data_IF_298063542490
#
_entry.id   IF_298063542490
#
_cell.length_a   1.000
_cell.length_b   1.000
_cell.length_c   1.000
_cell.angle_alpha   90.00
_cell.angle_beta   90.00
_cell.angle_gamma   90.00
#
_symmetry.space_group_name_H-M   'P 1'
#
loop_
_entity.id
_entity.type
_entity.pdbx_description
1 polymer ?
#
# COMPACT_ATOMS: atom_id res chain seq x y z
N UNK A 1 -34.83 -6.31 -6.61
CA UNK A 1 -34.41 -4.54 -6.91
C UNK A 1 -32.79 -4.97 -7.09
N UNK A 2 -32.57 -4.50 -8.70
CA UNK A 2 -30.91 -4.23 -9.11
C UNK A 2 -30.61 -2.91 -8.57
N UNK A 3 -29.65 -2.71 -8.09
CA UNK A 3 -29.67 -1.60 -7.97
C UNK A 3 -29.02 -0.69 -9.33
N UNK A 4 -28.41 0.37 -8.85
CA UNK A 4 -27.84 1.03 -10.24
C UNK A 4 -26.25 0.85 -10.21
N UNK A 5 -26.01 0.39 -11.30
CA UNK A 5 -24.42 -0.04 -11.71
C UNK A 5 -23.66 0.98 -11.38
N UNK A 6 -22.09 1.08 -11.06
CA UNK A 6 -21.25 1.96 -10.42
C UNK A 6 -20.43 2.36 -11.68
N UNK A 7 -20.36 3.51 -12.32
CA UNK A 7 -19.40 3.87 -13.36
C UNK A 7 -18.17 4.52 -12.94
N UNK A 8 -16.70 4.39 -12.68
CA UNK A 8 -15.74 5.04 -12.86
C UNK A 8 -15.66 6.27 -13.26
N UNK A 9 -14.74 7.40 -13.22
CA UNK A 9 -14.68 8.09 -13.88
C UNK A 9 -13.11 9.00 -13.48
N UNK A 10 -11.98 9.59 -13.97
CA UNK A 10 -10.86 9.53 -14.02
C UNK A 10 -10.48 10.43 -13.02
N UNK A 11 -11.30 11.00 -12.40
CA UNK A 11 -11.46 11.60 -11.07
C UNK A 11 -12.30 10.88 -9.40
N UNK A 12 -13.07 9.59 -10.06
CA UNK A 12 -13.89 8.88 -9.28
C UNK A 12 -13.19 7.51 -9.48
N UNK A 13 -12.91 7.00 -8.56
CA UNK A 13 -12.20 5.77 -8.92
C UNK A 13 -13.37 4.67 -8.34
N UNK A 14 -13.13 3.91 -8.90
CA UNK A 14 -14.15 2.48 -8.55
C UNK A 14 -13.91 2.06 -6.69
N UNK A 15 -14.94 2.13 -6.14
CA UNK A 15 -14.58 1.35 -5.13
C UNK A 15 -14.02 0.58 -4.50
N UNK A 16 -13.23 -0.21 -3.71
CA UNK A 16 -12.49 -1.55 -3.66
C UNK A 16 -13.70 -2.93 -3.79
N UNK A 17 -14.82 -1.79 -2.83
CA UNK A 17 -15.54 -2.99 -2.73
C UNK A 17 -16.58 -3.55 -3.92
N UNK A 18 -16.78 -2.82 -4.75
CA UNK A 18 -17.16 -3.25 -6.09
C UNK A 18 -16.07 -3.67 -7.11
N UNK A 19 -15.16 -3.69 -6.67
CA UNK A 19 -14.01 -4.57 -7.57
C UNK A 19 -13.78 -5.64 -7.41
N UNK A 20 -14.26 -7.10 -8.78
CA UNK A 20 -14.18 -8.26 -8.54
C UNK A 20 -12.85 -8.50 -8.03
N UNK A 21 -11.79 -8.00 -8.25
CA UNK A 21 -10.20 -8.68 -8.12
C UNK A 21 -10.33 -8.52 -6.81
N UNK A 22 -10.62 -7.71 -6.18
CA UNK A 22 -10.37 -7.61 -4.39
C UNK A 22 -11.02 -9.09 -3.99
N UNK A 23 -12.43 -10.06 -4.85
CA UNK A 23 -12.69 -11.22 -3.95
C UNK A 23 -11.90 -12.03 -4.95
N UNK A 24 -11.27 -12.55 -5.86
CA UNK A 24 -10.22 -13.22 -6.57
C UNK A 24 -9.24 -13.80 -6.18
N UNK A 25 -8.81 -13.46 -4.74
CA UNK A 25 -7.88 -13.66 -4.03
C UNK A 25 -7.60 -15.08 -3.58
N UNK A 26 -8.39 -16.44 -4.79
CA UNK A 26 -8.05 -17.35 -4.76
C UNK A 26 -7.03 -17.82 -5.39
N UNK A 27 -6.45 -17.24 -6.07
CA UNK A 27 -4.86 -17.95 -7.16
C UNK A 27 -3.96 -17.66 -6.44
N UNK A 28 -2.96 -18.62 -6.34
CA UNK A 28 -2.29 -18.43 -5.37
C UNK A 28 -1.00 -17.69 -5.86
N UNK A 29 -1.04 -17.25 -6.98
CA UNK A 29 -0.07 -16.05 -7.57
C UNK A 29 -0.61 -14.63 -7.09
N UNK A 30 -1.72 -14.29 -7.11
CA UNK A 30 -2.18 -13.30 -6.03
C UNK A 30 -1.76 -13.26 -4.61
N UNK A 31 -1.79 -14.04 -3.61
CA UNK A 31 -1.00 -13.99 -2.62
C UNK A 31 -0.03 -14.07 -2.46
N UNK A 32 0.86 -14.91 -3.25
CA UNK A 32 2.34 -14.15 -3.11
C UNK A 32 2.28 -13.12 -3.15
N UNK A 33 2.13 -12.39 -4.94
CA UNK A 33 2.35 -10.92 -4.31
C UNK A 33 1.71 -10.01 -3.43
N UNK A 34 0.68 -10.19 -2.31
CA UNK A 34 0.51 -9.62 -1.47
C UNK A 34 1.26 -10.15 -0.62
N UNK A 35 1.86 -11.37 0.11
CA UNK A 35 2.64 -11.58 1.00
C UNK A 35 3.86 -10.56 0.86
N UNK A 36 4.36 -10.52 -0.83
CA UNK A 36 5.50 -10.20 -0.85
C UNK A 36 5.86 -8.49 -1.05
N UNK A 37 4.59 -7.79 -1.37
CA UNK A 37 4.10 -6.55 -1.00
C UNK A 37 3.83 -6.14 0.72
N UNK A 38 3.64 -7.10 1.14
CA UNK A 38 3.70 -7.26 2.84
C UNK A 38 5.03 -6.93 3.49
N UNK A 39 5.84 -7.56 3.04
CA UNK A 39 7.25 -7.88 3.62
C UNK A 39 8.30 -6.37 3.43
N UNK A 40 7.58 -6.21 1.92
CA UNK A 40 8.55 -5.46 1.84
C UNK A 40 8.05 -3.80 2.29
N UNK A 41 6.51 -3.88 2.71
CA UNK A 41 6.32 -2.75 3.73
C UNK A 41 6.82 -2.89 5.13
N UNK A 42 6.65 -3.97 5.34
CA UNK A 42 6.57 -4.19 7.05
C UNK A 42 8.33 -3.60 7.11
N UNK A 43 9.54 -4.59 6.54
CA UNK A 43 10.46 -4.03 6.22
C UNK A 43 10.81 -3.14 6.01
N UNK A 44 10.30 -1.49 5.37
CA UNK A 44 10.45 -0.26 5.35
C UNK A 44 9.77 0.55 6.61
N UNK A 45 8.99 -0.17 6.84
CA UNK A 45 7.97 0.35 8.47
C UNK A 45 9.50 -0.14 9.70
N UNK A 46 9.86 -0.98 9.56
CA UNK A 46 11.04 -0.89 10.44
C UNK A 46 12.30 -0.73 11.00
N UNK A 47 12.61 -0.31 9.30
CA UNK A 47 13.98 0.52 9.37
C UNK A 47 13.36 2.22 9.69
N UNK A 48 12.48 2.44 9.25
CA UNK A 48 11.96 3.68 9.74
C UNK A 48 11.33 3.71 11.08
N UNK A 49 10.97 2.79 11.95
CA UNK A 49 11.03 3.17 13.17
C UNK A 49 12.12 3.20 14.47
N UNK A 50 13.34 1.74 13.90
CA UNK A 50 14.46 1.88 14.61
C UNK A 50 15.17 3.14 14.49
N UNK A 51 14.99 4.18 13.32
CA UNK A 51 15.57 5.54 13.25
C UNK A 51 14.65 6.35 13.90
N UNK A 52 13.45 6.39 13.93
CA UNK A 52 12.61 6.94 14.69
C UNK A 52 12.68 7.04 16.00
N UNK A 53 12.55 5.79 16.86
CA UNK A 53 12.53 5.24 18.08
C UNK A 53 14.16 5.53 19.03
N UNK A 54 15.16 6.02 18.20
CA UNK A 54 16.42 6.46 18.50
C UNK A 54 16.67 7.50 19.61
N UNK A 55 16.81 7.60 21.12
CA UNK A 55 16.56 8.39 21.44
C UNK A 55 17.77 9.77 21.53
N UNK A 56 18.95 9.08 20.71
CA UNK A 56 19.56 9.96 20.34
C UNK A 56 20.32 10.56 18.96
N UNK A 57 19.12 10.31 18.50
CA UNK A 57 18.69 11.04 16.55
C UNK A 57 18.53 12.11 17.51
N UNK A 58 19.21 13.26 16.87
CA UNK A 58 18.37 15.10 16.87
C UNK A 58 18.09 15.73 15.60
N UNK A 59 18.57 14.86 14.19
CA UNK A 59 18.64 15.16 12.85
C UNK A 59 16.83 14.54 12.26
N UNK A 60 16.17 15.16 11.21
CA UNK A 60 15.46 14.72 10.53
C UNK A 60 15.90 13.05 9.70
N UNK A 61 14.54 12.38 10.05
CA UNK A 61 14.50 11.25 8.49
C UNK A 61 14.42 11.66 7.49
N UNK A 62 15.98 11.36 6.54
CA UNK A 62 15.76 11.05 5.30
C UNK A 62 14.72 10.21 4.68
N UNK A 63 14.00 10.72 3.83
CA UNK A 63 13.17 9.54 3.45
C UNK A 63 14.06 9.54 1.51
N UNK A 64 14.30 8.18 1.37
CA UNK A 64 15.04 8.01 0.07
C UNK A 64 13.86 8.32 -1.05
N UNK A 65 12.76 7.93 -0.63
CA UNK A 65 11.20 7.66 -1.82
C UNK A 65 11.13 9.30 -1.92
N UNK A 66 11.62 10.21 -1.27
CA UNK A 66 10.84 11.75 -1.52
C UNK A 66 12.00 12.38 -2.05
N UNK A 67 13.40 11.77 -2.06
CA UNK A 67 14.76 12.23 -2.59
C UNK A 67 14.04 11.92 -4.37
N UNK A 68 14.51 10.52 -4.23
CA UNK A 68 13.81 10.32 -6.04
C UNK A 68 12.60 10.61 -6.52
N UNK A 69 12.08 11.35 -5.97
CA UNK A 69 10.80 11.98 -6.95
C UNK A 69 10.97 13.18 -6.95
N UNK A 70 11.18 13.93 -6.30
CA UNK A 70 11.96 15.64 -7.05
C UNK A 70 12.68 15.53 -7.69
#
# INVERSE_FOLDING_TARGET
MSGSKYKPEPLATLPRTLDPAEYDVVSPETREAQVEHLSIRARLKQEYLLQYNNPKRQTHIEDPALIHWT
#
